data_IF_716936974974
#
_entry.id   IF_716936974974
#
_cell.length_a   1.000
_cell.length_b   1.000
_cell.length_c   1.000
_cell.angle_alpha   90.00
_cell.angle_beta   90.00
_cell.angle_gamma   90.00
#
_symmetry.space_group_name_H-M   'P 1'
#
loop_
_entity.id
_entity.type
_entity.pdbx_description
1 polymer ?
#
# COMPACT_ATOMS: atom_id res chain seq x y z
N UNK A 1 18.43 0.30 5.23
CA UNK A 1 16.98 0.55 4.99
C UNK A 1 16.99 1.59 6.02
N UNK A 2 16.72 3.18 5.55
CA UNK A 2 16.62 3.96 6.41
C UNK A 2 16.29 4.70 7.96
N UNK A 3 16.68 4.57 8.91
CA UNK A 3 15.56 4.99 10.11
C UNK A 3 14.39 6.08 9.97
N UNK A 4 13.54 5.59 10.02
CA UNK A 4 12.08 6.34 9.79
C UNK A 4 12.20 8.11 10.54
N UNK A 5 12.67 7.82 11.25
CA UNK A 5 13.38 9.18 12.33
C UNK A 5 13.74 10.03 11.39
N UNK A 6 15.04 9.41 10.66
CA UNK A 6 16.41 10.75 10.30
C UNK A 6 15.64 11.39 9.06
N UNK A 7 14.61 10.68 8.62
CA UNK A 7 14.10 11.55 6.95
C UNK A 7 13.11 12.66 7.76
N UNK A 8 12.61 12.56 9.22
CA UNK A 8 12.00 13.27 10.11
C UNK A 8 12.76 14.88 10.28
N UNK A 9 11.62 16.18 10.04
CA UNK A 9 11.97 17.47 10.46
C UNK A 9 12.36 17.06 11.95
N UNK A 10 14.01 18.20 11.99
CA UNK A 10 14.57 18.25 13.56
C UNK A 10 13.35 18.22 14.41
N UNK A 11 12.69 19.72 14.47
CA UNK A 11 11.73 19.57 15.89
C UNK A 11 10.74 18.33 15.90
N UNK A 12 10.51 17.33 14.35
CA UNK A 12 9.25 16.18 14.75
C UNK A 12 10.40 15.48 15.01
N UNK A 13 11.29 14.88 14.69
CA UNK A 13 12.48 13.82 15.67
C UNK A 13 12.58 14.45 17.09
N UNK A 14 12.88 15.36 17.66
CA UNK A 14 12.61 15.66 19.01
C UNK A 14 11.46 15.32 19.32
N UNK A 15 10.15 15.96 19.09
CA UNK A 15 8.89 15.64 19.73
C UNK A 15 8.50 14.03 19.63
N UNK A 16 9.20 13.37 18.79
CA UNK A 16 8.85 11.99 18.74
C UNK A 16 9.76 11.28 19.78
N UNK A 17 11.43 11.29 19.43
CA UNK A 17 11.79 11.06 20.58
C UNK A 17 11.66 10.95 21.82
N UNK A 18 11.12 12.32 22.42
CA UNK A 18 10.53 12.70 23.74
C UNK A 18 9.44 12.17 24.28
N UNK A 19 8.71 11.95 22.96
CA UNK A 19 7.12 10.68 23.22
C UNK A 19 7.94 8.99 23.37
N UNK A 20 9.02 8.52 22.88
CA UNK A 20 9.42 7.26 23.41
C UNK A 20 9.32 7.61 24.89
N UNK A 21 10.34 8.23 25.33
CA UNK A 21 11.16 8.15 26.71
C UNK A 21 10.24 8.38 27.51
N UNK A 22 9.14 9.07 27.43
CA UNK A 22 7.66 9.21 28.30
C UNK A 22 7.07 7.97 28.47
N UNK A 23 6.74 7.33 27.20
CA UNK A 23 6.21 5.75 27.20
C UNK A 23 7.28 4.98 27.71
N UNK A 24 8.01 4.97 27.59
CA UNK A 24 9.08 3.94 28.31
C UNK A 24 9.05 3.97 29.94
N UNK A 25 8.97 5.46 30.63
CA UNK A 25 9.21 5.86 31.71
C UNK A 25 7.66 5.10 32.54
N UNK A 26 6.36 4.72 31.83
CA UNK A 26 5.05 4.15 32.01
C UNK A 26 4.57 2.81 31.62
N UNK A 27 5.91 2.26 30.75
CA UNK A 27 5.88 1.20 30.50
C UNK A 27 5.43 0.15 31.36
N UNK A 28 4.13 -0.80 31.07
CA UNK A 28 3.94 -1.98 31.87
C UNK A 28 4.87 -3.32 31.99
N UNK A 29 5.70 -3.42 32.93
CA UNK A 29 7.08 -4.06 32.63
C UNK A 29 6.34 -6.22 32.65
N UNK A 30 4.92 -6.03 33.39
CA UNK A 30 4.26 -7.45 33.17
C UNK A 30 3.67 -7.73 31.75
N UNK A 31 3.70 -7.01 30.56
CA UNK A 31 2.87 -7.19 29.45
C UNK A 31 4.57 -7.71 28.71
N UNK A 32 4.40 -9.00 28.86
CA UNK A 32 5.99 -8.95 27.86
C UNK A 32 5.95 -8.81 26.82
N UNK A 33 4.78 -9.28 25.84
CA UNK A 33 4.33 -8.72 24.42
C UNK A 33 4.40 -7.30 24.27
N UNK A 34 3.90 -7.03 24.83
CA UNK A 34 3.85 -5.07 24.40
C UNK A 34 5.02 -4.81 24.81
N UNK A 35 5.58 -5.17 26.02
CA UNK A 35 7.47 -4.74 26.10
C UNK A 35 8.34 -4.90 25.08
N UNK A 36 8.04 -6.31 24.39
CA UNK A 36 9.08 -6.84 23.33
C UNK A 36 8.70 -5.97 21.73
N UNK A 37 7.46 -5.77 21.61
CA UNK A 37 6.87 -4.85 20.74
C UNK A 37 7.27 -3.86 20.61
N UNK A 38 7.91 -2.96 21.84
CA UNK A 38 7.78 -1.86 22.27
C UNK A 38 9.72 -1.43 22.08
N UNK A 39 10.28 -2.43 22.57
CA UNK A 39 11.51 -2.73 22.81
C UNK A 39 12.47 -2.61 20.78
N UNK A 40 11.85 -2.89 20.18
CA UNK A 40 11.87 -3.55 19.07
C UNK A 40 11.06 -1.69 18.20
N UNK A 41 10.31 -1.55 18.81
CA UNK A 41 9.66 -0.37 18.07
C UNK A 41 10.79 0.96 18.42
N UNK A 42 11.03 1.13 20.01
CA UNK A 42 12.15 2.25 19.95
C UNK A 42 13.41 1.86 19.47
N UNK A 43 13.88 0.81 19.42
CA UNK A 43 15.22 0.68 18.95
C UNK A 43 15.10 0.96 17.29
N UNK A 44 14.51 0.42 16.49
CA UNK A 44 14.54 0.98 15.64
C UNK A 44 14.76 2.74 14.92
N UNK A 45 13.52 3.17 16.02
CA UNK A 45 13.09 4.91 15.98
C UNK A 45 14.19 5.50 16.41
N UNK A 46 14.79 5.27 17.34
CA UNK A 46 15.64 5.89 17.88
C UNK A 46 17.30 5.18 17.75
N UNK A 47 17.28 4.49 16.62
CA UNK A 47 19.16 4.30 16.19
C UNK A 47 19.34 5.23 15.45
N UNK A 48 20.76 5.70 15.30
CA UNK A 48 21.30 6.70 14.60
C UNK A 48 22.08 5.94 13.27
N UNK A 49 22.09 4.58 13.13
CA UNK A 49 22.74 3.60 12.41
C UNK A 49 21.89 2.29 12.41
N UNK A 50 22.09 1.70 9.98
CA UNK A 50 21.31 0.51 10.14
C UNK A 50 21.32 -0.44 10.78
N UNK A 51 20.16 -0.45 11.98
CA UNK A 51 19.88 -1.59 12.73
C UNK A 51 19.90 -2.86 11.65
N UNK A 52 20.79 -4.46 12.16
CA UNK A 52 20.94 -5.52 11.49
C UNK A 52 19.21 -5.87 12.23
N UNK A 53 18.39 -5.45 12.66
CA UNK A 53 16.69 -5.74 13.27
C UNK A 53 16.19 -4.69 12.93
N UNK A 54 14.93 -5.13 12.15
CA UNK A 54 14.10 -4.04 12.04
C UNK A 54 12.47 -4.35 12.69
N UNK A 55 11.78 -3.49 13.45
CA UNK A 55 10.63 -3.52 13.96
C UNK A 55 10.02 -4.40 13.76
N UNK A 56 9.37 -4.76 11.82
CA UNK A 56 8.62 -5.83 11.52
C UNK A 56 9.06 -7.00 11.60
N UNK A 57 10.44 -7.39 11.79
CA UNK A 57 11.35 -8.26 12.28
C UNK A 57 10.53 -8.76 13.57
N UNK A 58 10.04 -8.35 14.85
CA UNK A 58 8.99 -8.55 15.58
C UNK A 58 8.04 -8.51 15.58
N UNK A 59 7.08 -7.18 14.63
CA UNK A 59 5.99 -7.62 14.28
C UNK A 59 5.59 -8.92 13.73
N UNK A 60 6.48 -9.20 12.57
CA UNK A 60 5.68 -10.95 11.78
C UNK A 60 5.59 -12.00 12.78
N UNK A 61 6.41 -12.30 13.86
CA UNK A 61 6.25 -13.33 14.33
C UNK A 61 4.84 -13.26 15.10
N UNK A 62 4.41 -11.78 15.86
CA UNK A 62 3.30 -11.93 16.85
C UNK A 62 2.14 -12.26 15.56
N UNK A 63 1.99 -11.52 14.94
CA UNK A 63 1.12 -12.08 13.96
C UNK A 63 1.14 -13.12 13.14
N UNK A 64 1.70 -13.76 12.79
CA UNK A 64 2.32 -15.08 11.90
C UNK A 64 1.79 -16.24 13.16
N UNK A 65 1.95 -16.01 14.73
CA UNK A 65 2.31 -16.98 15.62
C UNK A 65 0.41 -17.07 15.82
N UNK A 66 0.03 -16.12 16.02
CA UNK A 66 -1.27 -15.91 16.85
C UNK A 66 -2.42 -16.34 15.56
N UNK A 67 -1.88 -16.52 14.03
CA UNK A 67 -2.59 -17.01 12.99
C UNK A 67 -3.97 -16.36 12.64
N UNK A 68 -3.83 -14.64 13.01
CA UNK A 68 -4.84 -13.82 12.43
C UNK A 68 -5.38 -14.22 11.04
N UNK A 69 -6.55 -14.58 10.91
CA UNK A 69 -6.73 -14.73 9.49
C UNK A 69 -7.68 -13.20 9.04
N UNK A 70 -8.31 -12.57 9.70
CA UNK A 70 -8.51 -11.21 9.47
C UNK A 70 -7.84 -9.80 9.48
N UNK A 71 -7.71 -8.81 9.32
CA UNK A 71 -6.97 -7.63 9.78
C UNK A 71 -7.85 -6.84 11.00
N UNK A 72 -9.61 -7.24 11.32
CA UNK A 72 -9.90 -7.06 12.29
C UNK A 72 -9.58 -7.08 13.20
N UNK A 73 -9.25 -8.94 13.29
CA UNK A 73 -8.46 -9.58 14.81
C UNK A 73 -7.19 -9.55 14.97
N UNK A 74 -6.70 -8.37 14.52
CA UNK A 74 -5.44 -8.14 14.51
C UNK A 74 -4.84 -7.26 16.01
N UNK A 75 -5.84 -6.59 16.44
CA UNK A 75 -6.36 -5.21 17.12
C UNK A 75 -6.96 -6.16 18.53
N UNK A 76 -7.14 -7.19 18.40
CA UNK A 76 -7.42 -7.74 19.78
C UNK A 76 -6.46 -8.51 20.36
N UNK A 77 -5.32 -8.85 19.80
CA UNK A 77 -4.22 -9.40 20.25
C UNK A 77 -2.63 -8.55 20.81
N UNK A 78 -1.77 -9.00 20.85
CA UNK A 78 -0.32 -7.81 21.51
C UNK A 78 -0.22 -6.57 20.80
N UNK A 79 -0.34 -6.78 19.41
CA UNK A 79 -0.72 -5.68 18.48
C UNK A 79 -1.40 -4.58 18.13
N UNK A 80 -2.55 -4.80 19.13
CA UNK A 80 -3.71 -3.71 19.32
C UNK A 80 -3.49 -3.19 20.78
N UNK A 81 -2.50 -4.20 21.68
CA UNK A 81 -2.36 -3.47 22.82
C UNK A 81 -1.20 -3.02 22.75
N UNK A 82 -0.28 -3.57 22.11
CA UNK A 82 0.96 -2.24 22.02
C UNK A 82 0.92 -1.10 20.94
N UNK A 83 -0.40 -1.34 20.28
CA UNK A 83 -0.77 0.11 19.25
C UNK A 83 -1.39 1.16 20.45
N UNK A 84 -2.48 0.73 21.08
CA UNK A 84 -3.48 1.52 22.16
C UNK A 84 -2.03 1.96 22.74
N UNK A 85 -1.02 1.77 23.03
CA UNK A 85 0.26 1.95 24.33
C UNK A 85 1.22 2.99 23.65
N UNK A 86 1.40 2.81 22.13
CA UNK A 86 1.66 3.98 21.73
C UNK A 86 1.18 5.16 21.44
N UNK A 87 -0.06 5.09 20.73
CA UNK A 87 -1.20 6.07 20.28
C UNK A 87 -2.09 6.54 21.12
N UNK A 88 -1.92 7.99 20.87
CA UNK A 88 -3.76 8.42 21.77
C UNK A 88 -4.67 7.41 21.10
N UNK A 89 -6.02 7.77 22.04
CA UNK A 89 -7.23 7.47 21.72
C UNK A 89 -7.78 7.84 20.26
N UNK A 90 -7.50 9.25 20.13
CA UNK A 90 -8.12 10.00 18.47
C UNK A 90 -6.90 9.06 17.17
N UNK A 91 -5.76 9.24 17.84
CA UNK A 91 -4.86 8.18 16.75
C UNK A 91 -4.86 6.70 16.74
N UNK A 92 -5.44 6.10 17.51
CA UNK A 92 -5.76 5.02 17.70
C UNK A 92 -6.85 4.56 16.79
N UNK A 93 -8.46 5.00 16.55
CA UNK A 93 -9.18 5.18 15.99
C UNK A 93 -8.62 5.27 14.38
N UNK A 94 -8.05 6.45 13.52
CA UNK A 94 -7.34 6.39 12.69
C UNK A 94 -6.57 5.82 12.11
N UNK A 95 -5.97 4.71 13.08
CA UNK A 95 -4.91 3.61 12.78
C UNK A 95 -6.09 2.49 12.35
N UNK A 96 -7.56 2.47 13.16
CA UNK A 96 -8.01 1.05 13.10
C UNK A 96 -8.87 1.36 11.86
N UNK A 97 -9.16 2.57 11.36
CA UNK A 97 -9.79 2.71 10.54
C UNK A 97 -8.96 2.60 9.33
N UNK A 98 -7.74 2.80 9.05
CA UNK A 98 -6.66 2.67 8.27
C UNK A 98 -6.25 1.49 7.65
N UNK A 99 -6.07 0.40 8.68
CA UNK A 99 -6.92 -1.54 8.94
C UNK A 99 -8.26 -1.60 8.29
N UNK A 100 -9.29 -1.20 8.07
CA UNK A 100 -10.13 -1.23 7.24
C UNK A 100 -10.24 -0.78 6.17
N UNK A 101 -9.24 0.30 5.87
CA UNK A 101 -8.89 0.43 4.52
C UNK A 101 -8.47 0.01 3.51
N UNK A 102 -7.29 -0.62 4.17
CA UNK A 102 -6.15 -1.32 4.18
C UNK A 102 -6.54 -2.73 3.19
N UNK A 103 -7.45 -3.46 4.50
CA UNK A 103 -8.08 -4.65 4.17
C UNK A 103 -8.94 -4.55 2.58
N UNK A 104 -9.14 -3.19 1.95
CA UNK A 104 -10.14 -3.47 0.65
C UNK A 104 -8.72 -3.45 -0.34
N UNK A 105 -7.73 -3.02 -0.14
CA UNK A 105 -6.76 -2.64 -1.27
C UNK A 105 -5.90 -3.59 -1.54
N UNK A 106 -5.67 -3.71 -2.90
CA UNK A 106 -4.57 -4.93 -3.57
C UNK A 106 -3.05 -4.15 -3.23
N UNK A 107 -1.99 -5.30 -2.48
CA UNK A 107 -0.86 -4.09 -2.33
C UNK A 107 0.67 -5.59 -3.14
N UNK A 108 1.39 -4.55 -3.53
CA UNK A 108 2.45 -5.62 -4.07
C UNK A 108 3.19 -6.04 -3.20
N UNK A 109 4.03 -7.08 -2.66
CA UNK A 109 4.99 -7.43 -2.07
C UNK A 109 6.60 -7.48 -2.29
N UNK A 110 6.80 -7.04 -3.18
CA UNK A 110 7.82 -6.57 -3.97
C UNK A 110 8.23 -6.25 -5.09
N UNK A 111 8.91 -4.83 -5.57
CA UNK A 111 9.11 -4.54 -7.30
C UNK A 111 8.87 -5.51 -8.46
N UNK A 112 9.20 -7.13 -7.91
CA UNK A 112 8.51 -7.98 -8.77
C UNK A 112 7.40 -8.84 -8.82
N UNK A 113 6.60 -8.27 -8.27
CA UNK A 113 5.19 -8.84 -8.10
C UNK A 113 3.84 -8.47 -8.56
N UNK A 114 2.57 -8.87 -8.98
CA UNK A 114 1.24 -7.96 -9.32
C UNK A 114 0.74 -7.65 -8.42
N UNK A 115 -0.13 -6.77 -7.78
CA UNK A 115 -0.66 -6.41 -6.79
C UNK A 115 -1.30 -7.73 -6.52
N UNK A 116 -1.80 -7.73 -5.09
CA UNK A 116 -3.04 -8.93 -4.70
C UNK A 116 -3.66 -8.56 -3.69
N UNK A 117 -4.88 -8.59 -3.32
CA UNK A 117 -5.81 -8.15 -2.33
C UNK A 117 -6.18 -9.35 -1.45
N UNK A 118 -6.46 -8.75 -0.22
CA UNK A 118 -6.68 -10.21 1.02
C UNK A 118 -6.80 -9.36 2.16
N UNK A 119 -7.95 -10.67 2.85
CA UNK A 119 -8.00 -10.19 4.49
C UNK A 119 -7.14 -10.25 5.42
N UNK A 120 -5.63 -11.16 5.21
CA UNK A 120 -5.16 -11.73 6.07
C UNK A 120 -3.75 -10.48 6.50
N UNK A 121 -3.49 -10.23 7.42
CA UNK A 121 -2.63 -9.15 7.83
C UNK A 121 -1.43 -9.32 7.43
N UNK A 122 -1.03 -10.53 7.30
CA UNK A 122 0.88 -10.76 6.85
C UNK A 122 0.89 -10.07 5.42
N UNK A 123 -0.53 -10.45 5.00
CA UNK A 123 -0.29 -9.73 3.47
C UNK A 123 0.53 -8.45 3.09
N UNK A 124 -0.17 -7.41 4.32
CA UNK A 124 0.01 -6.10 4.80
C UNK A 124 0.99 -5.85 5.47
N UNK A 125 2.21 -6.74 5.77
CA UNK A 125 2.66 -6.25 6.81
C UNK A 125 3.75 -5.33 7.44
N UNK A 126 3.99 -5.23 5.56
CA UNK A 126 5.10 -3.61 5.23
C UNK A 126 4.30 -2.82 5.60
N UNK A 127 2.89 -2.43 5.06
CA UNK A 127 2.49 -0.95 5.20
C UNK A 127 1.61 -1.19 6.51
N UNK A 128 1.42 -1.84 7.50
CA UNK A 128 0.92 -2.07 8.80
C UNK A 128 2.21 -1.46 9.60
N UNK A 129 3.52 -2.04 9.46
CA UNK A 129 4.68 -1.77 9.85
C UNK A 129 4.80 0.22 9.83
N UNK A 130 5.14 0.36 8.67
CA UNK A 130 5.01 1.96 8.39
C UNK A 130 3.95 2.63 8.64
N UNK A 131 3.04 2.34 8.70
CA UNK A 131 1.56 3.07 9.50
C UNK A 131 1.91 2.99 10.76
N UNK A 132 2.19 2.01 11.65
CA UNK A 132 2.05 2.57 12.96
C UNK A 132 3.32 3.79 13.73
N UNK A 133 4.14 3.67 12.71
CA UNK A 133 5.43 4.87 13.03
C UNK A 133 4.93 6.17 12.47
N UNK A 134 3.91 6.15 11.18
CA UNK A 134 3.53 7.32 10.52
C UNK A 134 2.33 8.14 11.34
N UNK A 135 1.85 7.03 11.98
CA UNK A 135 0.52 7.94 13.01
C UNK A 135 1.36 8.12 14.22
N UNK A 136 2.21 7.25 14.51
CA UNK A 136 2.83 7.54 16.14
C UNK A 136 3.41 9.17 15.99
N UNK A 137 4.48 9.09 15.11
CA UNK A 137 5.19 10.40 14.61
C UNK A 137 3.94 11.42 14.41
N UNK A 138 3.18 11.39 13.70
CA UNK A 138 1.86 12.39 13.87
C UNK A 138 1.47 12.42 14.92
N UNK A 139 1.15 11.44 15.52
CA UNK A 139 0.29 11.43 17.52
C UNK A 139 1.28 12.30 17.87
N UNK A 140 2.64 11.97 18.10
CA UNK A 140 3.80 12.33 18.58
C UNK A 140 3.95 14.48 18.53
N UNK A 141 3.34 14.68 17.36
CA UNK A 141 3.99 15.45 16.79
C UNK A 141 2.77 16.89 17.55
N UNK A 142 1.76 16.62 17.88
CA UNK A 142 0.91 17.05 18.62
C UNK A 142 -0.10 18.16 18.08
N UNK A 143 0.40 18.08 16.15
CA UNK A 143 -0.14 18.83 15.07
C UNK A 143 -1.86 19.21 15.03
N UNK A 144 -2.11 19.81 14.67
CA UNK A 144 -3.75 19.57 13.65
C UNK A 144 -4.14 19.43 12.56
N UNK A 145 -5.31 19.33 12.34
CA UNK A 145 -5.58 18.97 10.61
C UNK A 145 -5.06 19.68 9.67
N UNK A 146 -4.79 21.75 9.54
CA UNK A 146 -4.47 22.18 9.29
C UNK A 146 -2.97 22.50 9.32
N UNK A 147 -2.03 22.34 10.30
CA UNK A 147 -0.82 22.45 10.46
C UNK A 147 -0.47 21.44 9.69
N UNK A 148 -1.11 20.13 9.77
CA UNK A 148 -0.54 18.85 8.89
C UNK A 148 -0.32 18.63 7.75
N UNK A 149 -2.02 19.34 6.81
CA UNK A 149 -1.99 19.69 5.59
C UNK A 149 -0.70 21.02 4.95
N UNK A 150 -0.49 21.91 5.84
CA UNK A 150 0.65 23.02 5.90
C UNK A 150 2.42 23.03 5.72
N UNK A 151 2.32 21.41 5.63
CA UNK A 151 3.58 20.92 5.87
C UNK A 151 3.99 20.67 7.52
N UNK A 152 3.31 19.90 8.54
CA UNK A 152 3.33 19.98 9.74
C UNK A 152 4.10 21.21 10.66
N UNK A 153 4.38 22.61 9.92
CA UNK A 153 4.65 23.69 10.35
C UNK A 153 3.86 24.46 11.33
N UNK A 154 4.30 24.52 12.68
CA UNK A 154 3.43 25.17 13.78
C UNK A 154 4.24 26.97 13.33
N UNK A 155 2.97 27.90 13.49
CA UNK A 155 2.34 29.07 13.07
C UNK A 155 4.14 29.93 13.62
N UNK A 156 4.65 29.09 15.06
CA UNK A 156 5.86 29.47 15.60
C UNK A 156 6.69 29.62 14.60
N UNK A 157 6.98 28.16 14.33
CA UNK A 157 8.07 27.45 13.55
C UNK A 157 8.23 28.53 12.25
N UNK A 158 6.94 29.16 11.51
CA UNK A 158 6.94 29.90 10.33
C UNK A 158 7.54 31.01 10.79
N UNK A 159 7.46 31.92 11.72
CA UNK A 159 8.12 33.29 11.92
C UNK A 159 9.54 33.27 12.28
N UNK A 160 10.42 31.87 12.58
CA UNK A 160 11.45 31.82 13.08
C UNK A 160 12.19 31.60 11.24
N UNK A 161 11.48 31.28 10.20
CA UNK A 161 12.28 31.07 8.84
C UNK A 161 12.15 29.56 8.50
N UNK A 162 12.10 28.51 9.71
CA UNK A 162 11.90 27.26 9.12
C UNK A 162 11.06 26.81 8.17
N UNK A 163 11.04 26.93 7.08
CA UNK A 163 10.05 26.19 6.63
C UNK A 163 10.40 24.88 5.94
N UNK A 164 9.59 23.97 6.57
CA UNK A 164 9.63 22.45 6.08
C UNK A 164 9.80 22.53 4.41
N UNK A 165 9.69 21.61 3.54
CA UNK A 165 9.07 21.73 2.59
C UNK A 165 8.12 20.55 2.57
N UNK A 166 6.98 20.84 2.28
CA UNK A 166 5.72 19.80 1.69
C UNK A 166 6.58 18.62 1.36
N UNK A 167 7.90 18.54 1.01
CA UNK A 167 8.73 17.51 0.82
C UNK A 167 9.07 16.19 1.79
N UNK A 168 9.05 17.10 3.03
CA UNK A 168 9.95 16.51 4.50
C UNK A 168 8.85 15.93 5.40
N UNK A 169 7.86 16.03 4.43
CA UNK A 169 6.26 15.23 5.71
C UNK A 169 5.39 14.85 5.02
N UNK A 170 5.98 14.81 3.71
CA UNK A 170 4.90 13.60 2.78
C UNK A 170 4.39 12.60 2.55
N UNK A 171 5.57 11.96 3.49
CA UNK A 171 5.72 10.36 3.86
C UNK A 171 4.97 10.34 4.90
N UNK A 172 4.64 10.59 6.01
CA UNK A 172 3.85 10.46 7.05
C UNK A 172 2.59 10.85 6.94
N UNK A 173 2.04 11.43 6.30
CA UNK A 173 1.00 12.19 5.83
C UNK A 173 -0.05 11.21 5.30
N UNK A 174 0.76 10.14 4.78
CA UNK A 174 -0.09 9.33 3.15
C UNK A 174 -1.53 8.33 3.72
N UNK A 175 -1.39 8.01 5.18
CA UNK A 175 -1.71 6.99 5.90
C UNK A 175 -3.06 7.76 6.48
N UNK A 176 -2.50 8.65 7.19
CA UNK A 176 -3.19 9.86 7.73
C UNK A 176 -4.32 10.17 6.51
N UNK A 177 -4.21 10.94 5.39
CA UNK A 177 -4.72 11.34 4.43
C UNK A 177 -5.72 10.78 4.15
N UNK A 178 -5.13 9.25 4.11
CA UNK A 178 -6.26 8.04 3.11
C UNK A 178 -7.61 7.97 4.00
N UNK A 179 -7.51 7.87 5.67
CA UNK A 179 -8.52 7.81 6.42
C UNK A 179 -9.42 9.21 6.40
N UNK A 180 -8.41 10.71 5.89
CA UNK A 180 -9.39 11.55 5.96
C UNK A 180 -10.28 11.14 4.95
N UNK A 181 -9.87 11.62 3.72
CA UNK A 181 -10.15 11.23 1.83
C UNK A 181 -11.49 10.10 2.29
N UNK A 182 -11.32 9.51 2.81
CA UNK A 182 -12.41 7.80 3.05
C UNK A 182 -12.87 8.24 3.85
N UNK A 183 -12.85 9.07 5.16
CA UNK A 183 -13.96 9.58 5.94
C UNK A 183 -14.42 10.76 5.28
N UNK A 184 -14.64 11.48 4.28
CA UNK A 184 -14.84 12.60 3.29
C UNK A 184 -15.37 13.97 4.11
N UNK A 185 -13.58 13.88 4.80
CA UNK A 185 -13.70 14.91 5.34
C UNK A 185 -13.74 16.25 3.86
N UNK A 186 -14.59 17.53 4.30
CA UNK A 186 -14.89 17.83 2.55
C UNK A 186 -13.58 19.00 2.97
N UNK A 187 -13.44 19.40 4.25
CA UNK A 187 -12.52 20.69 4.30
C UNK A 187 -11.05 19.77 3.69
N UNK A 188 -10.58 18.50 4.09
CA UNK A 188 -9.24 17.99 3.29
C UNK A 188 -9.38 17.93 2.01
N UNK A 189 -10.99 17.99 1.58
CA UNK A 189 -10.97 16.94 -0.42
C UNK A 189 -11.05 18.52 -1.05
N UNK A 190 -11.24 19.40 -0.21
CA UNK A 190 -11.24 20.53 -1.33
C UNK A 190 -9.96 21.31 -1.09
N UNK A 191 -9.03 20.98 0.16
CA UNK A 191 -8.17 21.49 0.17
C UNK A 191 -7.03 21.10 -0.99
N UNK A 192 -6.97 19.40 -1.12
CA UNK A 192 -6.63 18.65 -1.99
C UNK A 192 -6.97 18.95 -3.60
N UNK A 193 -8.33 19.20 -3.69
CA UNK A 193 -8.64 19.73 -5.00
C UNK A 193 -8.24 20.50 -5.54
N UNK A 194 -7.88 22.18 -4.42
CA UNK A 194 -7.30 23.19 -5.14
C UNK A 194 -5.96 23.22 -5.36
N UNK A 195 -5.22 22.70 -4.43
CA UNK A 195 -3.73 22.02 -4.86
C UNK A 195 -3.68 21.55 -6.50
N UNK A 196 -4.54 20.25 -6.84
CA UNK A 196 -4.43 19.99 -7.83
C UNK A 196 -4.67 20.90 -9.23
N UNK A 197 -5.79 21.43 -8.82
CA UNK A 197 -6.29 22.75 -9.87
C UNK A 197 -5.44 23.72 -10.03
N UNK A 198 -4.64 24.32 -9.08
CA UNK A 198 -3.26 25.29 -8.99
C UNK A 198 -2.49 25.28 -10.87
N UNK A 199 -2.49 24.32 -10.85
CA UNK A 199 -1.56 23.28 -12.39
C UNK A 199 -0.24 23.75 -12.38
N UNK A 200 0.29 24.47 -11.10
CA UNK A 200 1.60 24.59 -10.62
C UNK A 200 2.18 23.15 -10.50
N UNK A 201 2.41 22.28 -11.14
CA UNK A 201 3.08 21.07 -10.94
C UNK A 201 4.56 21.01 -10.99
N UNK A 202 5.44 22.18 -10.40
CA UNK A 202 6.90 22.56 -9.96
C UNK A 202 6.60 21.92 -8.61
N UNK A 203 7.64 20.80 -8.57
CA UNK A 203 7.73 19.96 -7.05
C UNK A 203 6.54 18.68 -6.67
N UNK A 204 7.29 18.07 -5.33
CA UNK A 204 6.92 16.67 -4.98
C UNK A 204 5.38 16.97 -4.52
N UNK A 205 4.93 18.06 -4.66
CA UNK A 205 3.16 18.05 -3.50
C UNK A 205 1.89 17.53 -4.31
N UNK A 206 2.46 17.09 -5.61
CA UNK A 206 1.54 16.03 -6.36
C UNK A 206 1.63 14.21 -6.00
N UNK A 207 2.71 14.43 -5.65
CA UNK A 207 3.54 13.19 -5.50
C UNK A 207 2.33 12.41 -4.03
N UNK A 208 2.47 13.61 -3.10
CA UNK A 208 1.73 12.78 -1.51
C UNK A 208 0.16 12.64 -1.75
N UNK A 209 -0.28 13.28 -3.05
CA UNK A 209 -1.73 13.14 -3.11
C UNK A 209 -2.48 11.68 -3.50
N UNK A 210 -1.60 11.25 -4.65
CA UNK A 210 -1.57 9.93 -5.32
C UNK A 210 -1.74 8.54 -4.59
N UNK A 211 -0.77 8.26 -3.52
CA UNK A 211 -1.11 7.10 -2.67
C UNK A 211 -2.77 7.23 -2.08
N UNK A 212 -3.00 8.24 -1.56
CA UNK A 212 -4.36 8.39 -0.76
C UNK A 212 -5.43 8.63 -1.64
N UNK A 213 -5.37 9.06 -2.87
CA UNK A 213 -6.45 9.17 -4.00
C UNK A 213 -6.58 7.62 -4.07
N UNK A 214 -5.59 6.72 -4.42
CA UNK A 214 -5.64 5.54 -4.60
C UNK A 214 -6.15 4.46 -3.53
N UNK A 215 -6.09 4.92 -2.42
CA UNK A 215 -6.63 4.01 -1.66
C UNK A 215 -8.14 4.16 -1.34
N UNK A 216 -8.45 5.80 -1.43
CA UNK A 216 -9.69 6.24 -0.96
C UNK A 216 -10.87 5.89 -1.79
N UNK A 217 -10.65 5.69 -3.28
CA UNK A 217 -11.66 5.81 -4.24
C UNK A 217 -12.33 6.70 -4.68
N UNK A 218 -11.95 7.60 -4.49
CA UNK A 218 -12.46 9.47 -4.42
C UNK A 218 -12.16 9.22 -6.07
N UNK A 219 -13.65 9.38 -6.62
CA UNK A 219 -13.25 9.51 -8.30
C UNK A 219 -13.38 10.62 -8.41
N UNK A 220 -13.45 12.04 -7.76
CA UNK A 220 -13.47 13.45 -8.13
C UNK A 220 -11.93 13.89 -8.17
N UNK A 221 -11.26 13.07 -7.06
CA UNK A 221 -9.30 13.69 -6.99
C UNK A 221 -8.89 12.61 -7.83
N UNK A 222 -9.48 11.29 -8.33
CA UNK A 222 -8.54 10.55 -9.51
C UNK A 222 -8.98 11.25 -10.61
N UNK A 223 -10.17 11.54 -11.04
CA UNK A 223 -9.98 12.70 -11.93
C UNK A 223 -8.91 13.47 -12.25
N UNK A 224 -9.17 14.59 -11.52
CA UNK A 224 -8.12 15.54 -11.30
C UNK A 224 -6.73 15.10 -11.30
N UNK A 225 -6.25 14.40 -10.44
CA UNK A 225 -4.82 13.17 -10.98
C UNK A 225 -4.80 12.90 -12.21
N UNK A 226 -5.39 12.28 -12.81
CA UNK A 226 -5.33 11.75 -14.05
C UNK A 226 -5.14 12.81 -15.40
N UNK A 227 -6.25 14.24 -14.56
CA UNK A 227 -5.82 15.32 -15.75
C UNK A 227 -4.48 15.80 -15.75
N UNK A 228 -3.68 15.58 -14.40
CA UNK A 228 -2.06 15.96 -13.98
C UNK A 228 -1.45 15.65 -14.91
N UNK A 229 -1.62 13.97 -14.78
CA UNK A 229 -0.67 12.83 -15.94
C UNK A 229 -0.68 13.37 -16.84
N UNK A 230 -1.67 13.75 -17.58
CA UNK A 230 -1.99 14.00 -18.89
C UNK A 230 -1.58 14.81 -19.88
N UNK A 231 -1.23 16.39 -18.44
CA UNK A 231 -0.54 17.11 -18.57
C UNK A 231 0.91 17.55 -18.42
N UNK A 232 1.10 16.13 -17.42
CA UNK A 232 2.90 16.50 -17.13
C UNK A 232 3.00 14.75 -16.88
N UNK A 233 3.77 13.85 -17.89
CA UNK A 233 3.74 12.98 -18.42
C UNK A 233 4.79 12.10 -17.44
N UNK A 234 5.70 13.11 -16.76
CA UNK A 234 6.62 12.18 -15.54
C UNK A 234 6.09 12.15 -14.23
N UNK A 235 4.83 12.41 -14.85
CA UNK A 235 3.99 12.26 -12.89
C UNK A 235 3.48 11.11 -13.16
N UNK A 236 3.09 11.02 -14.43
CA UNK A 236 2.67 9.38 -14.73
C UNK A 236 3.65 7.79 -14.55
N UNK A 237 4.85 8.48 -14.82
CA UNK A 237 5.66 7.11 -14.90
C UNK A 237 5.94 7.23 -13.26
N UNK A 238 5.80 8.19 -12.67
CA UNK A 238 5.68 8.06 -11.21
C UNK A 238 5.02 7.56 -10.52
N UNK A 239 3.97 7.66 -10.91
CA UNK A 239 2.94 6.85 -10.70
C UNK A 239 2.82 5.43 -10.97
N UNK A 240 3.32 4.75 -12.03
CA UNK A 240 3.29 3.91 -12.37
C UNK A 240 4.64 3.08 -11.99
N UNK A 241 6.28 3.98 -11.20
CA UNK A 241 6.32 3.69 -10.31
C UNK A 241 6.02 3.19 -8.59
N UNK A 242 5.21 4.56 -8.48
CA UNK A 242 4.41 4.24 -7.02
C UNK A 242 3.46 2.96 -6.67
N UNK A 243 2.73 2.62 -8.13
CA UNK A 243 2.00 1.81 -8.25
C UNK A 243 2.55 0.07 -8.38
N UNK A 244 3.48 0.07 -8.72
CA UNK A 244 4.47 -0.66 -8.99
C UNK A 244 5.59 -1.10 -8.17
N UNK A 245 6.44 -0.24 -7.30
CA UNK A 245 7.44 -0.33 -7.08
C UNK A 245 7.17 -0.19 -5.14
N UNK A 246 6.43 0.24 -4.31
CA UNK A 246 6.33 0.88 -3.01
C UNK A 246 5.23 -0.19 -2.49
N UNK A 247 5.09 -0.99 -2.58
CA UNK A 247 4.18 -1.80 -1.51
C UNK A 247 3.17 -0.95 -1.53
N UNK A 248 2.32 -0.21 -2.04
CA UNK A 248 1.26 0.83 -1.66
C UNK A 248 -0.20 -0.06 -2.56
N UNK A 249 -0.94 0.01 -1.11
CA UNK A 249 -2.02 -0.35 -1.42
C UNK A 249 -3.32 0.30 -2.47
N UNK A 250 -3.58 -0.53 -3.77
CA UNK A 250 -4.45 0.08 -4.30
C UNK A 250 -6.23 0.00 -3.97
N UNK A 251 -7.21 0.49 -4.11
CA UNK A 251 -8.26 0.17 -4.24
C UNK A 251 -9.02 -0.18 -5.80
N UNK A 252 -9.62 -1.42 -5.38
CA UNK A 252 -10.08 -1.82 -6.65
C UNK A 252 -10.40 -1.15 -7.97
N UNK A 253 -11.76 -0.12 -7.27
CA UNK A 253 -12.18 1.03 -7.68
C UNK A 253 -11.63 1.91 -8.50
N UNK A 254 -10.28 2.44 -7.84
CA UNK A 254 -9.46 2.95 -8.04
C UNK A 254 -8.51 2.97 -9.42
N UNK A 255 -8.00 1.46 -9.30
CA UNK A 255 -7.22 0.62 -11.00
C UNK A 255 -8.29 0.39 -11.94
N UNK A 256 -9.82 0.30 -11.27
CA UNK A 256 -10.91 0.40 -12.19
C UNK A 256 -10.93 1.32 -13.46
N UNK A 257 -11.27 2.56 -12.42
CA UNK A 257 -11.47 3.90 -13.01
C UNK A 257 -10.50 4.45 -13.83
N UNK A 258 -8.96 4.18 -13.17
CA UNK A 258 -8.10 4.15 -14.12
C UNK A 258 -8.19 3.50 -15.47
N UNK A 259 -7.98 2.05 -15.13
CA UNK A 259 -8.09 1.73 -16.66
C UNK A 259 -9.40 1.86 -17.39
N UNK A 260 -10.22 2.49 -17.34
CA UNK A 260 -11.48 2.91 -18.12
C UNK A 260 -10.86 4.08 -18.30
N UNK A 261 -9.85 4.88 -17.57
CA UNK A 261 -9.86 6.04 -18.32
C UNK A 261 -8.83 6.14 -19.55
N UNK A 262 -7.81 4.85 -19.47
CA UNK A 262 -6.88 4.64 -20.67
C UNK A 262 -7.61 3.72 -21.72
N UNK A 263 -8.82 3.70 -21.43
CA UNK A 263 -9.40 2.93 -22.35
C UNK A 263 -9.89 3.99 -23.07
N UNK A 264 -10.63 5.17 -23.06
CA UNK A 264 -10.83 6.61 -22.89
C UNK A 264 -10.52 7.73 -23.72
N UNK A 265 -8.89 7.81 -23.31
CA UNK A 265 -8.21 8.58 -23.32
C UNK A 265 -6.73 7.94 -24.09
N UNK A 266 -6.66 7.90 -25.24
CA UNK A 266 -5.45 7.62 -26.58
C UNK A 266 -3.73 8.28 -25.76
N UNK A 267 -3.73 9.46 -25.08
CA UNK A 267 -2.58 10.03 -24.69
C UNK A 267 -2.25 9.08 -23.20
N UNK A 268 -3.25 9.49 -22.22
CA UNK A 268 -3.26 8.72 -21.42
C UNK A 268 -2.92 7.13 -21.61
N UNK A 269 -3.34 6.38 -22.19
CA UNK A 269 -3.05 5.05 -22.73
C UNK A 269 -1.76 4.96 -23.25
N UNK A 270 -1.04 6.23 -24.18
CA UNK A 270 -0.09 6.31 -24.55
C UNK A 270 1.51 6.43 -23.22
N UNK A 271 1.07 7.15 -22.47
CA UNK A 271 1.91 7.02 -21.48
C UNK A 271 1.45 6.29 -20.45
N UNK A 272 0.96 5.70 -19.69
CA UNK A 272 0.73 4.62 -18.88
C UNK A 272 1.01 3.26 -19.20
N UNK A 273 -0.03 2.75 -20.26
CA UNK A 273 -0.52 1.73 -21.18
C UNK A 273 0.72 0.73 -20.99
N UNK A 274 1.98 1.15 -21.36
CA UNK A 274 2.88 0.26 -21.51
C UNK A 274 4.05 -0.22 -20.18
N UNK A 275 3.60 0.38 -19.17
CA UNK A 275 4.25 0.42 -17.65
C UNK A 275 3.34 -0.40 -16.96
N UNK A 276 1.69 -0.16 -17.13
CA UNK A 276 0.80 -0.96 -16.25
C UNK A 276 0.84 -2.13 -17.25
N UNK A 277 0.79 -2.32 -18.27
CA UNK A 277 1.08 -3.61 -19.25
C UNK A 277 1.84 -4.38 -18.06
N UNK A 278 3.53 -4.15 -18.17
CA UNK A 278 4.27 -4.49 -17.69
C UNK A 278 3.89 -5.31 -16.19
N UNK A 279 3.26 -4.00 -15.84
CA UNK A 279 3.12 -4.46 -14.31
C UNK A 279 2.16 -6.07 -14.28
N UNK A 280 0.98 -5.80 -14.90
CA UNK A 280 0.22 -7.07 -14.78
C UNK A 280 0.29 -8.12 -15.75
N UNK A 281 1.40 -7.90 -16.68
CA UNK A 281 1.44 -8.91 -17.45
C UNK A 281 2.67 -9.42 -17.19
N UNK A 282 3.80 -9.31 -16.93
CA UNK A 282 5.07 -9.33 -16.93
C UNK A 282 5.77 -10.52 -17.83
N UNK A 283 6.58 -10.02 -18.39
CA UNK A 283 6.80 -10.77 -19.87
C UNK A 283 7.62 -12.09 -19.52
N UNK A 284 8.13 -12.17 -18.16
CA UNK A 284 8.88 -13.89 -17.83
C UNK A 284 8.09 -14.68 -17.06
N UNK A 285 6.60 -14.29 -17.14
CA UNK A 285 5.34 -14.97 -16.49
C UNK A 285 4.55 -15.42 -17.36
N UNK A 286 4.37 -14.46 -18.73
CA UNK A 286 3.06 -14.53 -19.20
C UNK A 286 4.09 -15.01 -20.83
N UNK A 287 5.21 -14.66 -21.22
CA UNK A 287 5.89 -15.21 -23.02
C UNK A 287 5.32 -13.95 -23.45
N UNK A 288 4.57 -13.00 -23.12
CA UNK A 288 4.01 -11.75 -23.87
C UNK A 288 4.38 -10.69 -23.94
N UNK A 289 5.24 -10.31 -24.63
CA UNK A 289 6.22 -9.04 -25.15
C UNK A 289 5.13 -7.71 -25.05
N UNK A 290 4.57 -7.22 -25.89
CA UNK A 290 4.04 -6.14 -26.19
C UNK A 290 1.88 -6.40 -26.27
N UNK A 291 1.44 -5.55 -25.41
CA UNK A 291 -0.33 -5.45 -25.72
C UNK A 291 -0.46 -4.44 -27.12
N UNK A 292 -0.33 -4.08 -28.34
CA UNK A 292 0.16 -2.99 -29.31
C UNK A 292 -1.51 -2.64 -29.13
N UNK A 293 -2.45 -3.12 -29.04
CA UNK A 293 -3.94 -3.24 -29.12
C UNK A 293 -4.63 -2.69 -27.82
N UNK A 294 -3.79 -2.86 -26.83
CA UNK A 294 -4.48 -2.91 -25.20
C UNK A 294 -5.54 -3.67 -25.08
N UNK A 295 -5.66 -4.96 -26.30
CA UNK A 295 -6.60 -5.68 -25.30
C UNK A 295 -6.72 -6.39 -24.71
N UNK A 296 -5.66 -6.83 -23.90
CA UNK A 296 -5.18 -7.59 -22.64
C UNK A 296 -5.82 -6.84 -21.36
N UNK A 297 -5.09 -5.33 -21.53
CA UNK A 297 -5.34 -4.15 -20.39
C UNK A 297 -6.85 -3.95 -20.48
N UNK A 298 -7.16 -4.31 -21.70
CA UNK A 298 -8.90 -4.28 -21.49
C UNK A 298 -10.00 -5.01 -21.31
N UNK A 299 -8.99 -6.09 -21.24
CA UNK A 299 -9.76 -7.80 -20.68
C UNK A 299 -9.50 -7.34 -18.88
N UNK A 300 -8.23 -7.71 -18.99
CA UNK A 300 -7.90 -7.05 -17.15
C UNK A 300 -9.02 -6.04 -16.76
N UNK A 301 -9.25 -5.08 -17.65
CA UNK A 301 -10.74 -4.22 -16.62
C UNK A 301 -11.64 -4.52 -16.77
N UNK A 302 -12.03 -5.71 -18.00
CA UNK A 302 -13.54 -5.93 -17.89
C UNK A 302 -13.79 -7.19 -16.93
N UNK A 303 -12.39 -7.75 -16.16
CA UNK A 303 -12.36 -8.98 -15.48
C UNK A 303 -12.55 -8.53 -14.05
N UNK A 304 -11.96 -7.22 -13.67
CA UNK A 304 -12.10 -6.56 -12.39
C UNK A 304 -13.21 -6.35 -11.88
N UNK A 305 -14.20 -5.39 -13.53
CA UNK A 305 -16.06 -4.58 -13.07
C UNK A 305 -16.79 -6.26 -13.49
N UNK A 306 -16.36 -7.32 -13.73
CA UNK A 306 -17.57 -8.19 -14.48
C UNK A 306 -17.33 -9.38 -13.56
N UNK A 307 -17.62 -9.73 -12.63
CA UNK A 307 -17.46 -11.52 -12.16
C UNK A 307 -17.87 -12.59 -12.83
N UNK A 308 -18.50 -12.42 -13.52
CA UNK A 308 -19.78 -13.03 -14.20
C UNK A 308 -18.53 -13.46 -15.65
N UNK A 309 -18.01 -12.25 -16.27
CA UNK A 309 -17.06 -12.46 -17.13
C UNK A 309 -15.53 -13.69 -16.75
N UNK A 310 -15.15 -12.53 -15.40
CA UNK A 310 -13.88 -13.31 -14.87
C UNK A 310 -14.19 -14.95 -14.99
N UNK A 311 -15.24 -15.62 -14.10
CA UNK A 311 -16.05 -16.74 -13.77
C UNK A 311 -15.99 -17.66 -15.32
N UNK A 312 -16.66 -16.79 -16.22
CA UNK A 312 -15.98 -17.28 -17.55
C UNK A 312 -14.73 -17.65 -18.41
N UNK A 313 -14.26 -16.89 -17.97
CA UNK A 313 -12.70 -16.89 -18.17
C UNK A 313 -11.99 -17.77 -17.57
N UNK A 314 -11.91 -18.06 -16.33
CA UNK A 314 -11.49 -19.16 -15.48
C UNK A 314 -11.90 -20.21 -16.44
N UNK A 315 -12.55 -20.33 -17.08
CA UNK A 315 -13.40 -21.81 -17.64
C UNK A 315 -13.30 -21.84 -19.06
N UNK A 316 -12.36 -20.69 -20.04
CA UNK A 316 -11.73 -21.13 -21.10
C UNK A 316 -10.73 -21.80 -20.93
N UNK A 317 -10.21 -22.54 -22.40
CA UNK A 317 -8.96 -22.93 -23.06
C UNK A 317 -7.53 -22.47 -22.88
N UNK A 318 -8.11 -20.51 -23.05
CA UNK A 318 -6.70 -19.87 -23.61
C UNK A 318 -6.16 -19.70 -22.36
N UNK A 319 -4.99 -20.09 -22.09
CA UNK A 319 -4.22 -19.61 -21.15
C UNK A 319 -3.91 -18.22 -20.54
N UNK A 320 -3.94 -16.97 -21.36
CA UNK A 320 -3.93 -16.07 -21.14
C UNK A 320 -5.38 -15.64 -20.57
N UNK A 321 -6.49 -15.47 -21.09
CA UNK A 321 -7.81 -15.28 -20.67
C UNK A 321 -7.85 -16.04 -19.00
N UNK A 322 -7.37 -17.08 -18.88
CA UNK A 322 -7.22 -17.97 -17.30
C UNK A 322 -6.24 -17.21 -16.63
N UNK A 323 -5.33 -16.60 -16.99
CA UNK A 323 -4.16 -15.73 -16.40
C UNK A 323 -5.34 -14.33 -15.91
N UNK A 324 -5.70 -13.61 -16.74
CA UNK A 324 -6.32 -12.38 -16.19
C UNK A 324 -7.18 -12.24 -15.62
N UNK A 325 -8.33 -13.70 -15.75
CA UNK A 325 -9.57 -13.94 -14.96
C UNK A 325 -8.74 -14.26 -13.06
N UNK A 326 -7.60 -15.00 -12.85
CA UNK A 326 -7.10 -15.29 -12.20
C UNK A 326 -6.55 -14.26 -11.36
N UNK A 327 -5.96 -12.80 -11.95
CA UNK A 327 -5.43 -11.82 -11.82
C UNK A 327 -6.52 -11.09 -11.20
N UNK A 328 -7.67 -10.63 -11.80
CA UNK A 328 -8.60 -10.48 -11.25
C UNK A 328 -8.88 -10.69 -9.97
N UNK A 329 -8.91 -12.22 -10.03
CA UNK A 329 -9.81 -12.89 -8.64
C UNK A 329 -8.54 -12.63 -7.71
N UNK A 330 -7.06 -12.71 -7.80
CA UNK A 330 -6.48 -12.37 -7.08
C UNK A 330 -6.46 -11.07 -6.63
N UNK A 331 -6.89 -9.83 -7.04
CA UNK A 331 -6.52 -8.23 -7.05
C UNK A 331 -7.43 -7.94 -6.06
N UNK A 332 -8.72 -9.34 -5.55
CA UNK A 332 -9.76 -9.10 -4.43
C UNK A 332 -9.21 -9.61 -3.24
N UNK A 333 -9.04 -10.74 -3.68
CA UNK A 333 -8.59 -11.58 -2.91
C UNK A 333 -7.59 -12.83 -3.39
N UNK A 334 -6.22 -13.20 -2.94
CA UNK A 334 -5.20 -13.74 -3.16
C UNK A 334 -5.48 -15.58 -2.81
N UNK A 335 -6.31 -15.26 -1.25
CA UNK A 335 -6.46 -16.83 -1.28
C UNK A 335 -7.55 -17.38 -2.29
N UNK A 336 -8.19 -16.48 -2.61
CA UNK A 336 -9.74 -17.19 -3.67
C UNK A 336 -9.03 -17.44 -4.83
N UNK A 337 -7.99 -16.78 -5.07
CA UNK A 337 -7.51 -16.79 -6.66
C UNK A 337 -6.62 -18.13 -6.55
N UNK A 338 -5.93 -18.23 -4.92
CA UNK A 338 -4.93 -19.39 -5.18
C UNK A 338 -5.90 -20.77 -4.97
N UNK A 339 -6.96 -20.75 -3.87
CA UNK A 339 -7.76 -22.05 -4.46
C UNK A 339 -8.19 -22.42 -5.77
N UNK A 340 -8.96 -21.05 -6.33
CA UNK A 340 -9.62 -21.44 -7.94
C UNK A 340 -8.08 -22.09 -8.80
N UNK A 341 -6.81 -21.87 -8.42
CA UNK A 341 -5.60 -22.04 -9.36
C UNK A 341 -5.16 -23.75 -9.07
N UNK A 342 -5.34 -23.99 -7.95
CA UNK A 342 -5.66 -24.93 -7.42
C UNK A 342 -6.59 -26.30 -7.95
N UNK A 343 -7.59 -25.84 -8.35
CA UNK A 343 -8.50 -26.64 -8.74
C UNK A 343 -8.29 -27.02 -9.83
N UNK A 344 -7.99 -25.92 -10.68
CA UNK A 344 -7.53 -26.14 -12.13
C UNK A 344 -6.71 -26.84 -12.36
N UNK A 345 -5.53 -26.83 -11.85
CA UNK A 345 -4.21 -27.79 -11.57
C UNK A 345 -4.65 -29.16 -11.72
N UNK A 346 -5.25 -29.71 -10.67
CA UNK A 346 -6.06 -30.78 -10.32
C UNK A 346 -7.23 -31.03 -10.79
N UNK A 347 -7.58 -30.56 -12.17
CA UNK A 347 -8.32 -30.85 -13.28
C UNK A 347 -7.92 -31.01 -14.52
N UNK A 348 -6.29 -30.82 -14.08
CA UNK A 348 -5.46 -31.04 -15.25
C UNK A 348 -5.50 -30.68 -16.56
N UNK A 349 -6.01 -28.71 -16.08
CA UNK A 349 -5.85 -27.64 -16.94
C UNK A 349 -4.03 -27.02 -17.49
N UNK A 350 -4.32 -27.35 -18.70
CA UNK A 350 -2.53 -26.36 -19.04
C UNK A 350 -2.62 -25.03 -18.46
N UNK A 351 -2.34 -24.84 -16.89
CA UNK A 351 -2.04 -23.67 -16.65
C UNK A 351 -0.30 -23.91 -16.74
N UNK A 352 0.43 -22.57 -17.08
CA UNK A 352 1.89 -22.48 -17.28
C UNK A 352 1.89 -22.38 -15.42
N UNK A 353 3.35 -23.37 -15.99
CA UNK A 353 3.90 -23.31 -14.15
C UNK A 353 4.47 -21.96 -13.75
N UNK A 354 4.29 -20.90 -15.00
CA UNK A 354 4.83 -19.49 -14.81
C UNK A 354 3.47 -18.78 -13.85
N UNK A 355 2.33 -19.10 -14.39
CA UNK A 355 0.78 -18.20 -13.93
C UNK A 355 1.03 -19.13 -13.02
N UNK A 356 1.16 -20.39 -12.11
CA UNK A 356 0.90 -20.65 -10.69
C UNK A 356 2.51 -19.86 -9.80
N UNK A 357 3.01 -19.90 -10.29
CA UNK A 357 4.42 -19.26 -9.72
C UNK A 357 3.96 -17.51 -9.58
N UNK A 358 3.55 -16.43 -10.27
CA UNK A 358 3.41 -15.65 -9.92
C UNK A 358 2.19 -15.78 -8.69
N UNK A 359 1.26 -16.08 -8.55
CA UNK A 359 0.61 -16.37 -7.76
C UNK A 359 1.44 -16.92 -6.16
N UNK A 360 1.99 -17.40 -6.32
CA UNK A 360 3.07 -18.15 -4.87
C UNK A 360 3.71 -17.00 -4.53
N UNK A 361 4.67 -16.19 -6.01
CA UNK A 361 5.56 -14.86 -4.90
C UNK A 361 4.50 -13.67 -4.18
N UNK A 362 3.56 -13.78 -4.71
CA UNK A 362 2.49 -13.02 -4.11
C UNK A 362 2.04 -13.47 -2.56
N UNK A 363 1.64 -14.26 -2.75
CA UNK A 363 0.84 -15.12 -1.23
C UNK A 363 1.62 -15.18 0.02
N UNK A 364 3.34 -15.38 -0.60
CA UNK A 364 3.84 -15.35 0.68
C UNK A 364 5.63 -14.43 0.62
N UNK A 365 5.60 -13.48 0.82
CA UNK A 365 6.35 -12.90 0.97
C UNK A 365 8.02 -13.69 1.11
N UNK A 366 9.03 -13.28 0.09
CA UNK A 366 10.21 -12.95 0.08
C UNK A 366 10.86 -14.33 0.47
N UNK A 367 10.88 -14.69 2.00
CA UNK A 367 11.29 -15.52 2.80
C UNK A 367 10.69 -16.92 2.56
N UNK A 368 9.78 -17.24 1.92
CA UNK A 368 8.65 -18.33 1.42
C UNK A 368 9.13 -18.81 0.11
N UNK A 369 10.10 -18.02 -1.08
CA UNK A 369 9.86 -18.68 -2.25
C UNK A 369 10.80 -19.95 -2.19
N UNK A 370 12.09 -19.96 -1.30
CA UNK A 370 13.25 -21.32 -1.56
C UNK A 370 12.24 -22.24 -0.53
N UNK A 371 11.38 -22.13 0.31
CA UNK A 371 10.45 -23.03 0.44
C UNK A 371 9.61 -23.73 -0.45
N UNK A 372 8.93 -22.80 -0.95
CA UNK A 372 7.65 -23.33 -2.25
C UNK A 372 8.31 -23.85 -3.60
N UNK A 373 9.63 -23.19 -4.05
CA UNK A 373 10.54 -23.68 -5.22
C UNK A 373 10.61 -25.30 -5.05
N UNK A 374 11.37 -25.31 -3.49
CA UNK A 374 11.64 -26.95 -3.00
C UNK A 374 9.83 -28.16 -3.07
N UNK A 375 9.05 -27.11 -2.86
CA UNK A 375 7.74 -27.94 -2.92
C UNK A 375 7.66 -28.08 -4.15
N UNK A 376 7.36 -27.44 -5.19
CA UNK A 376 7.05 -27.21 -6.62
C UNK A 376 7.86 -27.99 -7.07
N UNK A 377 9.16 -28.27 -6.77
CA UNK A 377 10.51 -28.94 -7.84
C UNK A 377 10.22 -30.85 -7.57
N UNK A 378 9.31 -30.74 -6.75
CA UNK A 378 9.12 -32.23 -6.15
C UNK A 378 7.34 -32.62 -6.64
N UNK A 379 7.02 -31.97 -8.12
CA UNK A 379 5.36 -31.78 -8.62
C UNK A 379 6.30 -32.31 -10.01
N UNK A 380 7.26 -31.89 -10.11
CA UNK A 380 7.53 -32.55 -11.96
C UNK A 380 7.61 -34.36 -12.10
#
# INVERSE_FOLDING_TARGET
>A
MYSHIVELPEGLQEKTRNRIIDLNATLNRQDEDVQALFNAFQKELLSDEDTEEEFIDVLFPYVDSEKILEMKDMMAGPVGRFVRYVLSEDYYKLFEKYLQIEKGCAVSCCSETVPVGGKRPLLHINVIDWAIKDFFALDASGLDDEEILMSCCTIEESEDGEYWQIQDIAYITTEWLTVKLVSRDQTIIDFVSDELDKKDYSDLSCQIFITPILKSANFQLLNSIIAVFIHQEEYAELFVGQVLSLHVGINPKSMMLLIDSMNEDEKLKEIMGPSLFEMLFPKEDMGIEEDPDGELLKMAADCLFNSKLRNQMLSDNNPHKVYVALWATGFYDADEAWNVANELIKDGRPLSKEVVLTYYKNHWAKKSLEVITQRIGNLS
#
